data_IF_440953307368
#
_entry.id   IF_440953307368
#
_cell.length_a   1.000
_cell.length_b   1.000
_cell.length_c   1.000
_cell.angle_alpha   90.00
_cell.angle_beta   90.00
_cell.angle_gamma   90.00
#
_symmetry.space_group_name_H-M   'P 1'
#
loop_
_entity.id
_entity.type
_entity.pdbx_description
1 polymer ?
#
# COMPACT_ATOMS: atom_id res chain seq x y z
N UNK A 1 13.17 -35.28 19.15
CA UNK A 1 11.70 -35.71 18.33
C UNK A 1 12.10 -35.38 16.75
N UNK A 2 11.33 -35.90 16.19
CA UNK A 2 11.59 -35.75 14.41
C UNK A 2 10.99 -34.35 14.13
N UNK A 3 10.86 -33.15 14.97
CA UNK A 3 9.95 -31.89 14.97
C UNK A 3 10.27 -31.80 13.61
N UNK A 4 11.55 -31.66 12.72
CA UNK A 4 11.32 -30.92 11.21
C UNK A 4 10.38 -31.39 10.55
N UNK A 5 10.35 -32.75 10.47
CA UNK A 5 9.27 -33.29 9.35
C UNK A 5 8.04 -33.02 9.50
N UNK A 6 7.42 -32.63 10.77
CA UNK A 6 6.00 -32.91 11.70
C UNK A 6 5.73 -30.92 10.78
N UNK A 7 6.63 -30.02 11.12
CA UNK A 7 6.80 -28.73 11.05
C UNK A 7 6.46 -28.61 9.31
N UNK A 8 7.17 -28.96 8.60
CA UNK A 8 7.26 -29.30 7.12
C UNK A 8 5.64 -29.49 6.48
N UNK A 9 5.25 -30.83 7.33
CA UNK A 9 3.68 -30.94 6.70
C UNK A 9 2.76 -30.14 7.22
N UNK A 10 2.93 -29.17 8.46
CA UNK A 10 1.94 -28.07 9.24
C UNK A 10 2.38 -27.49 8.18
N UNK A 11 3.56 -26.55 7.10
CA UNK A 11 3.61 -25.30 6.03
C UNK A 11 2.99 -26.11 4.67
N UNK A 12 2.98 -27.22 4.86
CA UNK A 12 2.07 -27.74 3.62
C UNK A 12 0.69 -27.56 3.64
N UNK A 13 0.31 -28.08 4.92
CA UNK A 13 -1.68 -27.78 5.35
C UNK A 13 -1.83 -26.51 5.22
N UNK A 14 -1.05 -25.71 6.24
CA UNK A 14 -1.52 -24.26 6.13
C UNK A 14 -1.54 -23.78 5.36
N UNK A 15 -0.49 -23.76 4.22
CA UNK A 15 -0.62 -22.69 2.87
C UNK A 15 -1.24 -23.26 2.00
N UNK A 16 -2.65 -24.66 2.16
CA UNK A 16 -4.03 -25.01 1.60
C UNK A 16 -4.88 -24.27 2.01
N UNK A 17 -5.04 -23.81 3.34
CA UNK A 17 -6.23 -23.36 4.13
C UNK A 17 -5.78 -21.80 4.38
N UNK A 18 -4.86 -21.08 3.63
CA UNK A 18 -4.76 -19.58 4.17
C UNK A 18 -5.76 -19.17 3.33
N UNK A 19 -6.42 -18.31 4.42
CA UNK A 19 -7.55 -17.21 3.81
C UNK A 19 -7.54 -15.65 4.65
N UNK A 20 -8.45 -14.86 4.11
CA UNK A 20 -7.53 -13.36 4.94
C UNK A 20 -7.85 -13.54 5.81
N UNK A 21 -8.78 -14.00 6.87
CA UNK A 21 -8.91 -13.91 8.30
C UNK A 21 -7.63 -14.62 8.97
N UNK A 22 -6.87 -15.49 8.76
CA UNK A 22 -6.11 -16.17 8.86
C UNK A 22 -4.32 -15.64 8.39
N UNK A 23 -4.31 -15.12 7.62
CA UNK A 23 -2.87 -14.89 6.98
C UNK A 23 -2.43 -14.10 8.05
N UNK A 24 -3.22 -13.09 8.88
CA UNK A 24 -2.49 -12.53 9.99
C UNK A 24 -1.42 -13.10 11.27
N UNK A 25 -2.23 -13.61 11.64
CA UNK A 25 -2.09 -14.78 12.62
C UNK A 25 -0.91 -15.92 11.57
N UNK A 26 -1.06 -16.30 10.80
CA UNK A 26 0.14 -17.33 9.93
C UNK A 26 1.40 -16.82 9.86
N UNK A 27 1.07 -15.08 9.52
CA UNK A 27 2.22 -14.35 9.55
C UNK A 27 3.26 -14.35 10.83
N UNK A 28 2.48 -13.96 12.03
CA UNK A 28 2.72 -13.54 13.18
C UNK A 28 3.34 -15.43 14.23
N UNK A 29 2.75 -16.23 13.71
CA UNK A 29 3.18 -17.45 14.07
C UNK A 29 4.78 -18.27 12.92
N UNK A 30 4.62 -17.65 12.14
CA UNK A 30 5.64 -18.21 11.06
C UNK A 30 7.27 -17.02 11.70
N UNK A 31 6.75 -16.32 12.45
CA UNK A 31 7.73 -15.33 12.59
C UNK A 31 8.54 -15.92 14.33
N UNK A 32 7.39 -16.32 14.70
CA UNK A 32 6.95 -16.85 16.59
C UNK A 32 7.93 -17.98 16.66
N UNK A 33 7.35 -18.90 15.80
CA UNK A 33 7.76 -20.71 15.52
C UNK A 33 9.36 -20.48 14.53
N UNK A 34 9.75 -19.60 14.24
CA UNK A 34 10.70 -19.23 13.09
C UNK A 34 10.21 -20.51 11.99
N UNK A 35 9.96 -20.59 11.24
CA UNK A 35 9.48 -21.05 10.09
C UNK A 35 8.92 -20.24 8.55
N UNK A 36 10.47 -19.70 7.94
CA UNK A 36 10.45 -18.96 7.18
C UNK A 36 10.03 -18.96 5.94
N UNK A 37 9.61 -20.41 5.60
CA UNK A 37 8.44 -20.82 4.46
C UNK A 37 7.24 -20.53 4.33
N UNK A 38 6.36 -20.97 6.16
CA UNK A 38 4.97 -20.01 5.97
C UNK A 38 4.72 -18.94 5.85
N UNK A 39 5.99 -17.98 6.52
CA UNK A 39 6.03 -16.57 6.30
C UNK A 39 5.91 -16.02 5.31
N UNK A 40 7.19 -16.53 4.58
CA UNK A 40 6.80 -16.24 2.69
C UNK A 40 6.02 -16.21 2.11
N UNK A 41 4.79 -17.62 2.24
CA UNK A 41 3.90 -17.76 1.70
C UNK A 41 2.18 -16.74 2.43
N UNK A 42 2.28 -16.83 3.61
CA UNK A 42 1.44 -15.83 3.93
C UNK A 42 1.68 -13.92 3.71
N UNK A 43 2.99 -14.05 3.36
CA UNK A 43 3.46 -12.70 2.94
C UNK A 43 3.15 -12.22 1.42
N UNK A 44 3.26 -13.54 0.44
CA UNK A 44 3.10 -13.64 -0.80
C UNK A 44 1.03 -13.32 -0.82
N UNK A 45 0.37 -14.08 0.15
CA UNK A 45 -0.70 -14.02 0.31
C UNK A 45 -1.78 -13.12 0.75
N UNK A 46 -0.49 -12.36 1.29
CA UNK A 46 -1.56 -10.90 1.66
C UNK A 46 -1.43 -10.08 0.97
N UNK A 47 0.23 -9.91 0.51
CA UNK A 47 0.28 -9.26 -1.26
C UNK A 47 -0.90 -9.14 -2.28
N UNK A 48 -1.34 -10.73 -2.36
CA UNK A 48 -1.75 -10.66 -3.57
C UNK A 48 -3.56 -10.57 -3.08
N UNK A 49 -4.17 -10.47 -1.50
CA UNK A 49 -5.08 -10.48 -1.47
C UNK A 49 -5.46 -9.25 -0.34
N UNK A 50 -4.52 -8.26 -0.19
CA UNK A 50 -4.44 -7.29 0.62
C UNK A 50 -5.76 -6.50 0.53
N UNK A 51 -6.67 -6.00 -0.43
CA UNK A 51 -7.68 -5.19 -0.09
C UNK A 51 -8.62 -6.44 0.73
N UNK A 52 -8.65 -7.37 0.69
CA UNK A 52 -9.61 -8.52 1.68
C UNK A 52 -9.07 -8.33 2.90
N UNK A 53 -8.02 -8.35 2.90
CA UNK A 53 -6.95 -9.16 4.46
C UNK A 53 -7.52 -7.25 5.30
N UNK A 54 -6.44 -6.66 4.47
CA UNK A 54 -6.67 -5.18 4.87
C UNK A 54 -7.98 -4.91 6.02
N UNK A 55 -9.54 -5.57 5.30
CA UNK A 55 -10.47 -5.00 6.21
C UNK A 55 -10.73 -6.07 7.29
N UNK A 56 -9.71 -6.69 7.67
CA UNK A 56 -10.00 -8.23 8.81
C UNK A 56 -9.67 -6.78 10.27
N UNK A 57 -10.24 -6.44 11.01
CA UNK A 57 -9.73 -5.76 12.52
C UNK A 57 -8.68 -6.40 13.18
N UNK A 58 -8.44 -7.97 13.05
CA UNK A 58 -7.67 -8.85 13.58
C UNK A 58 -6.51 -8.58 12.50
N UNK A 59 -6.28 -8.16 11.47
CA UNK A 59 -4.57 -7.95 10.60
C UNK A 59 -4.38 -6.88 11.17
N UNK A 60 -5.14 -5.51 11.88
CA UNK A 60 -4.62 -4.66 12.21
C UNK A 60 -4.06 -4.54 14.03
N UNK A 61 -4.33 -5.41 14.56
CA UNK A 61 -4.19 -5.99 15.49
C UNK A 61 -2.87 -6.58 15.53
N UNK A 62 -2.83 -7.48 14.86
CA UNK A 62 -1.83 -8.58 14.70
C UNK A 62 -0.26 -8.09 13.90
N UNK A 63 -0.52 -7.19 13.01
CA UNK A 63 0.88 -7.02 12.55
C UNK A 63 1.42 -6.40 12.81
N UNK A 64 3.00 -6.44 13.02
CA UNK A 64 4.02 -5.47 13.29
C UNK A 64 4.49 -4.13 12.53
N UNK A 65 4.62 -3.07 13.18
CA UNK A 65 5.41 -1.78 11.85
C UNK A 65 6.06 -2.37 11.48
N UNK A 66 7.18 -3.26 11.12
CA UNK A 66 7.82 -3.32 10.51
C UNK A 66 7.25 -4.02 9.08
N UNK A 67 6.37 -5.49 9.77
CA UNK A 67 5.61 -5.86 8.79
C UNK A 67 4.51 -4.49 7.75
N UNK A 68 3.97 -3.87 8.38
CA UNK A 68 3.38 -2.97 7.85
C UNK A 68 4.39 -2.26 6.37
N UNK A 69 5.47 -1.81 7.31
CA UNK A 69 6.40 -1.08 6.35
C UNK A 69 6.97 -2.04 5.28
N UNK A 70 6.79 -3.72 5.26
CA UNK A 70 7.25 -3.67 4.13
C UNK A 70 6.19 -3.93 3.30
N UNK A 71 4.85 -4.21 3.86
CA UNK A 71 4.03 -3.71 2.54
C UNK A 71 4.22 -2.61 2.29
N UNK A 72 3.72 -1.30 3.01
CA UNK A 72 4.15 -0.61 2.31
C UNK A 72 5.76 0.10 1.15
N UNK A 73 6.49 -0.60 1.50
CA UNK A 73 7.25 -0.94 0.52
C UNK A 73 7.47 -1.85 -0.61
N UNK A 74 6.83 -2.41 -0.67
CA UNK A 74 5.96 -3.45 -1.71
C UNK A 74 5.69 -2.91 -3.09
N UNK A 75 6.22 -3.45 -4.30
CA UNK A 75 5.60 -3.16 -5.38
C UNK A 75 4.30 -4.21 -5.97
N UNK A 76 4.23 -5.06 -5.65
CA UNK A 76 3.85 -5.92 -5.68
C UNK A 76 2.56 -6.23 -4.62
N UNK A 77 1.98 -5.32 -4.02
CA UNK A 77 0.55 -4.73 -3.37
C UNK A 77 -0.50 -4.75 -4.67
N UNK A 78 -1.67 -5.65 -4.16
CA UNK A 78 -2.40 -5.73 -5.61
C UNK A 78 -3.43 -5.13 -4.56
N UNK A 79 -3.05 -3.35 -4.09
CA UNK A 79 -4.28 -2.77 -4.19
C UNK A 79 -3.77 -1.10 -4.55
N UNK A 80 -4.84 -0.67 -4.55
CA UNK A 80 -4.30 1.24 -4.69
C UNK A 80 -3.67 1.79 -3.85
N UNK A 81 -2.95 2.50 -3.98
CA UNK A 81 -2.31 3.68 -3.02
C UNK A 81 -3.21 4.13 -1.48
N UNK A 82 -4.26 4.42 -1.93
CA UNK A 82 -5.32 4.99 -1.52
C UNK A 82 -5.73 3.80 -0.13
N UNK A 83 -5.79 2.87 -0.73
CA UNK A 83 -6.33 1.55 0.13
C UNK A 83 -5.45 1.01 1.23
N UNK A 84 -3.76 1.10 0.68
CA UNK A 84 -2.81 1.26 2.03
C UNK A 84 -2.80 2.34 2.72
N UNK A 85 -2.92 3.33 2.34
CA UNK A 85 -2.90 4.36 3.35
C UNK A 85 -3.77 4.31 4.32
N UNK A 86 -5.37 4.38 4.07
CA UNK A 86 -6.47 3.69 4.83
C UNK A 86 -6.24 2.70 5.76
N UNK A 87 -5.75 1.81 5.10
CA UNK A 87 -5.74 0.63 5.95
C UNK A 87 -4.34 0.56 7.19
N UNK A 88 -3.50 1.65 6.56
CA UNK A 88 -2.38 2.17 7.30
C UNK A 88 -2.56 3.27 8.37
N UNK A 89 -3.99 3.78 8.16
CA UNK A 89 -4.62 4.88 9.40
C UNK A 89 -5.27 3.86 10.01
N UNK A 90 -5.90 2.72 10.07
CA UNK A 90 -6.63 1.95 10.23
C UNK A 90 -5.79 1.13 11.51
N UNK A 91 -4.82 0.75 10.50
CA UNK A 91 -3.63 -0.30 11.69
C UNK A 91 -3.26 0.57 12.75
N UNK A 92 -2.88 2.30 12.32
CA UNK A 92 -2.46 2.67 13.41
C UNK A 92 -3.21 3.21 14.53
N UNK A 93 -4.74 3.27 14.24
CA UNK A 93 -5.49 3.67 15.47
C UNK A 93 -6.14 2.44 16.25
N UNK A 94 -6.11 1.47 15.70
CA UNK A 94 -5.54 -0.07 16.51
C UNK A 94 -4.33 -0.29 17.32
N UNK A 95 -3.31 0.24 16.81
CA UNK A 95 -2.12 0.36 17.35
C UNK A 95 -2.19 1.31 18.49
N UNK A 96 -2.74 2.82 18.83
CA UNK A 96 -3.12 3.61 19.73
C UNK A 96 -3.66 3.08 20.41
N UNK A 97 -5.26 1.92 20.21
CA UNK A 97 -5.99 1.88 21.03
C UNK A 97 -5.41 0.55 22.11
N UNK A 98 -4.69 -0.13 21.33
CA UNK A 98 -3.81 -1.44 22.17
C UNK A 98 -2.93 -1.41 23.53
N UNK A 99 -2.57 0.66 23.02
CA UNK A 99 -1.43 0.69 24.57
C UNK A 99 -1.67 1.24 25.97
N UNK A 100 -1.53 0.60 26.57
CA UNK A 100 -1.65 1.06 27.73
C UNK A 100 -2.32 2.25 28.42
N UNK A 101 -3.50 2.63 29.21
CA UNK A 101 -4.05 4.03 29.54
C UNK A 101 -3.18 4.89 30.06
N UNK A 102 -2.13 4.22 30.85
CA UNK A 102 -1.09 4.98 31.38
C UNK A 102 0.08 5.87 30.53
N UNK A 103 0.58 5.15 29.40
CA UNK A 103 0.80 6.22 28.30
C UNK A 103 0.66 7.35 27.81
N UNK A 104 1.47 8.47 28.02
CA UNK A 104 1.19 9.29 27.02
C UNK A 104 0.15 9.73 26.15
N UNK A 105 -0.89 10.19 26.13
CA UNK A 105 -1.64 10.14 24.51
C UNK A 105 -0.55 10.09 23.42
N UNK A 106 -0.34 9.17 23.00
CA UNK A 106 0.61 9.01 21.62
C UNK A 106 -0.53 9.67 20.81
N UNK A 107 0.03 10.54 20.18
CA UNK A 107 -0.77 10.93 18.68
C UNK A 107 -0.75 10.12 17.64
N UNK A 108 -1.43 9.49 17.06
CA UNK A 108 -1.78 9.29 15.57
C UNK A 108 -0.34 9.03 14.33
N UNK A 109 -0.29 10.86 14.67
CA UNK A 109 0.74 11.12 13.76
C UNK A 109 2.16 10.31 13.98
N UNK A 110 2.34 10.67 15.69
CA UNK A 110 2.99 10.15 15.78
C UNK A 110 4.04 8.79 15.46
N UNK A 111 2.92 7.76 15.88
CA UNK A 111 3.00 6.08 14.81
C UNK A 111 2.89 5.90 13.98
N UNK A 112 2.36 7.14 13.20
CA UNK A 112 2.27 7.21 11.09
C UNK A 112 3.57 7.58 11.07
N UNK A 113 4.20 8.51 11.70
CA UNK A 113 5.60 9.37 11.09
C UNK A 113 6.21 8.60 10.78
N UNK A 114 6.80 7.89 10.43
CA UNK A 114 7.86 6.78 10.31
C UNK A 114 6.88 5.69 8.88
N UNK A 115 5.78 5.73 8.65
CA UNK A 115 5.12 4.88 8.09
C UNK A 115 4.72 5.95 6.96
N UNK A 116 4.63 7.06 6.56
CA UNK A 116 4.14 7.49 6.15
C UNK A 116 4.83 8.10 4.56
N UNK A 117 6.06 8.46 5.36
CA UNK A 117 7.23 8.54 4.10
C UNK A 117 7.50 6.88 3.31
N UNK A 118 6.77 6.50 3.26
CA UNK A 118 6.55 5.29 2.82
C UNK A 118 5.17 5.32 1.08
N UNK A 119 4.60 5.80 1.66
CA UNK A 119 3.18 5.86 0.81
C UNK A 119 3.63 6.78 -0.01
N UNK A 120 3.13 6.70 -1.08
CA UNK A 120 3.41 7.49 -2.80
C UNK A 120 2.23 7.93 -2.88
N UNK A 121 2.35 8.98 -2.59
CA UNK A 121 1.41 10.04 -2.96
C UNK A 121 1.15 10.26 -4.07
N UNK A 122 2.10 10.21 -5.37
CA UNK A 122 1.81 10.81 -6.30
C UNK A 122 1.21 9.68 -7.10
N UNK A 123 0.64 8.02 -6.85
CA UNK A 123 -0.16 7.44 -7.46
C UNK A 123 -1.58 7.52 -6.87
N UNK A 124 -2.21 8.22 -6.00
CA UNK A 124 -3.48 8.41 -5.44
C UNK A 124 -4.00 10.05 -6.49
N UNK A 125 -5.04 10.28 -6.63
CA UNK A 125 -5.65 10.97 -7.11
C UNK A 125 -5.97 12.18 -6.33
N UNK A 126 -5.97 13.48 -7.37
CA UNK A 126 -6.71 14.21 -6.01
C UNK A 126 -7.48 14.18 -5.24
N UNK A 127 -8.25 14.05 -6.13
CA UNK A 127 -9.75 14.11 -5.14
C UNK A 127 -9.54 12.57 -3.90
N UNK A 128 -9.16 11.90 -4.00
CA UNK A 128 -8.58 11.02 -2.92
C UNK A 128 -7.87 11.66 -1.77
N UNK A 129 -7.33 12.79 -2.42
CA UNK A 129 -6.19 13.47 -1.33
C UNK A 129 -7.14 14.18 -0.69
N UNK A 130 -7.25 14.91 -1.45
CA UNK A 130 -8.29 16.30 -0.30
C UNK A 130 -9.56 15.58 0.41
N UNK A 131 -10.36 14.50 0.01
CA UNK A 131 -11.29 14.03 -0.06
C UNK A 131 -11.16 12.45 1.16
N UNK A 132 -10.08 12.18 1.40
CA UNK A 132 -9.49 10.84 2.30
C UNK A 132 -8.55 11.46 3.19
N UNK A 133 -7.16 11.85 2.37
CA UNK A 133 -6.36 11.86 3.15
C UNK A 133 -6.37 13.56 4.18
N UNK A 134 -6.83 14.74 2.95
CA UNK A 134 -6.94 15.72 4.26
C UNK A 134 -7.96 15.51 5.37
N UNK A 135 -9.13 15.39 5.66
CA UNK A 135 -9.97 15.07 6.81
C UNK A 135 -9.27 14.19 7.87
N UNK A 136 -8.19 12.84 7.25
CA UNK A 136 -7.73 12.10 8.20
C UNK A 136 -6.92 12.78 9.11
N UNK A 137 -6.12 14.03 8.69
CA UNK A 137 -5.14 14.73 9.44
C UNK A 137 -4.09 14.40 9.74
N UNK A 138 -3.39 13.27 9.43
CA UNK A 138 -2.42 12.43 9.61
C UNK A 138 -1.22 13.15 8.67
N UNK A 139 -1.46 13.13 7.46
CA UNK A 139 -0.57 13.96 6.61
C UNK A 139 0.06 15.10 6.74
N UNK A 140 1.07 15.12 5.88
CA UNK A 140 1.88 16.79 6.37
C UNK A 140 1.10 17.33 4.87
N UNK A 141 0.79 18.84 5.19
CA UNK A 141 0.47 19.68 4.27
C UNK A 141 1.42 19.81 3.20
N UNK A 142 2.65 19.77 3.12
CA UNK A 142 3.81 19.40 2.54
C UNK A 142 3.85 18.25 1.61
N UNK A 143 3.17 17.25 2.05
CA UNK A 143 3.25 15.80 1.34
C UNK A 143 2.06 16.08 0.26
N UNK A 144 0.96 16.49 0.88
CA UNK A 144 -0.13 16.73 0.49
C UNK A 144 0.09 18.07 -0.94
N UNK A 145 0.81 18.69 -0.74
CA UNK A 145 1.00 20.15 -1.41
C UNK A 145 1.99 19.27 -2.84
N UNK A 146 2.99 18.94 -2.80
CA UNK A 146 3.64 17.63 -3.79
C UNK A 146 2.90 17.46 -4.67
N UNK A 147 2.44 16.16 -3.82
CA UNK A 147 1.57 15.41 -4.45
C UNK A 147 0.04 16.12 -6.18
N UNK A 148 -0.08 16.94 -5.10
CA UNK A 148 -1.27 17.95 -6.11
C UNK A 148 -0.26 18.07 -7.70
N UNK A 149 0.20 19.20 -6.72
CA UNK A 149 1.93 19.80 -7.85
C UNK A 149 2.19 18.46 -9.15
N UNK A 150 2.42 17.77 -8.61
CA UNK A 150 2.94 16.38 -9.53
C UNK A 150 2.16 16.37 -10.29
N UNK A 151 0.35 15.83 -9.80
CA UNK A 151 -0.25 15.82 -10.81
C UNK A 151 -0.78 16.80 -11.69
N UNK A 152 -1.05 18.00 -11.81
CA UNK A 152 -1.07 19.52 -12.16
C UNK A 152 0.10 19.44 -13.07
N UNK A 153 1.75 19.58 -12.80
CA UNK A 153 2.67 19.10 -13.80
C UNK A 153 2.55 18.15 -15.03
N UNK A 154 2.10 16.76 -14.70
CA UNK A 154 1.92 16.36 -15.43
C UNK A 154 1.11 16.40 -16.77
N UNK A 155 -0.22 16.48 -16.02
CA UNK A 155 -1.38 17.05 -16.95
C UNK A 155 -1.34 18.00 -18.28
N UNK A 156 -0.23 19.42 -17.68
CA UNK A 156 0.41 20.15 -18.42
C UNK A 156 1.14 19.79 -19.62
N UNK A 157 1.96 18.77 -19.09
CA UNK A 157 3.17 18.40 -19.89
C UNK A 157 2.25 17.36 -21.36
N UNK A 158 1.25 16.57 -20.90
CA UNK A 158 0.17 15.73 -21.86
C UNK A 158 -0.59 16.75 -22.86
N UNK A 159 -0.83 17.84 -22.24
CA UNK A 159 -1.97 18.78 -22.88
C UNK A 159 -0.73 19.53 -24.40
N UNK A 160 0.75 19.46 -23.65
CA UNK A 160 1.62 20.13 -24.47
C UNK A 160 1.86 19.48 -26.07
N UNK A 161 2.40 18.26 -25.48
CA UNK A 161 2.24 16.70 -26.55
C UNK A 161 1.38 16.88 -27.51
N UNK A 162 -0.06 16.35 -26.79
CA UNK A 162 -1.20 16.50 -27.93
C UNK A 162 -1.22 17.61 -28.88
N UNK A 163 -0.76 18.93 -28.57
CA UNK A 163 -0.89 19.95 -29.42
C UNK A 163 0.49 19.69 -30.57
N UNK A 164 1.52 19.28 -29.92
CA UNK A 164 2.43 19.01 -31.04
C UNK A 164 2.70 17.64 -31.70
N UNK A 165 1.76 16.44 -31.26
CA UNK A 165 1.32 15.63 -32.26
C UNK A 165 0.39 15.87 -32.90
N UNK A 166 -0.88 16.83 -33.00
CA UNK A 166 -1.85 16.88 -33.83
C UNK A 166 -1.14 18.04 -34.95
N UNK A 167 -0.27 18.56 -34.52
CA UNK A 167 0.83 19.40 -35.51
C UNK A 167 1.63 18.55 -37.10
N UNK A 168 2.11 17.54 -36.24
CA UNK A 168 2.71 16.44 -37.43
C UNK A 168 1.47 16.26 -38.02
N UNK A 169 0.80 15.64 -37.85
CA UNK A 169 -0.43 14.82 -38.65
C UNK A 169 -1.42 15.75 -39.66
N UNK A 170 -0.90 16.77 -40.20
CA UNK A 170 -1.52 18.19 -40.80
C UNK A 170 -0.64 18.19 -41.80
N UNK A 171 0.93 18.48 -41.43
CA UNK A 171 2.08 18.33 -42.66
C UNK A 171 2.08 17.17 -43.90
N UNK A 172 1.80 16.37 -43.49
CA UNK A 172 2.10 14.92 -44.14
C UNK A 172 0.90 14.72 -45.95
N UNK A 173 -0.57 14.99 -45.26
CA UNK A 173 -1.19 15.69 -46.58
C UNK A 173 -1.08 16.65 -47.43
N UNK A 174 -0.60 17.46 -47.13
CA UNK A 174 -0.47 18.75 -47.96
C UNK A 174 1.09 18.56 -49.13
N UNK A 175 1.72 17.69 -49.02
CA UNK A 175 2.96 17.72 -50.07
C UNK A 175 2.36 16.63 -50.99
N UNK A 176 1.59 15.98 -51.33
CA UNK A 176 1.28 14.72 -51.91
C UNK A 176 -0.20 15.46 -52.59
N UNK A 177 -0.05 16.22 -53.04
CA UNK A 177 -0.97 17.58 -53.72
C UNK A 177 -0.20 18.32 -55.27
N UNK A 178 0.89 18.64 -55.44
CA UNK A 178 1.81 18.68 -56.19
C UNK A 178 2.36 18.32 -57.59
N UNK A 179 2.50 17.13 -57.51
CA UNK A 179 2.56 15.73 -58.25
C UNK A 179 1.96 14.88 -59.13
N UNK A 180 0.70 15.64 -59.31
CA UNK A 180 -0.54 14.88 -60.21
C UNK A 180 -0.98 16.12 -61.68
#
# INVERSE_FOLDING_TARGET
FQIESLKQECVIYLSKIIDAESAARYLEFSISFLVPALYDISFVFVLDNFRQVIRNSSFHEIISEGQMKKFLQSDEVNAREIVLFVGLVKWGVAQVSMRPVECEQVLLSQVLSNLLKHVRWALMTPDEIVNVVKPLGVASVEDMFEALAAHYSNRMVLSVVERRGSKWGKKGEAEEKEDQ
#
